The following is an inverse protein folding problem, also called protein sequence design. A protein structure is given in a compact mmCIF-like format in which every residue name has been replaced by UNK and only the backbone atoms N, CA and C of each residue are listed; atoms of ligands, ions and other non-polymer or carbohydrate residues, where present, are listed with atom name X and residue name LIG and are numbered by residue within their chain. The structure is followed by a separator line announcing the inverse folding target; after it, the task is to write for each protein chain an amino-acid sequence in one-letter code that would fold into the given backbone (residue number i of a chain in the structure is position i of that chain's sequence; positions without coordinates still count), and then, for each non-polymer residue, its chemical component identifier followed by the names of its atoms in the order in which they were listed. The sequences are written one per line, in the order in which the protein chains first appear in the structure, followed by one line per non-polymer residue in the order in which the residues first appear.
data_IF_589649958542
#
_entry.id   IF_589649958542
#
_cell.length_a   1.000
_cell.length_b   1.000
_cell.length_c   1.000
_cell.angle_alpha   90.00
_cell.angle_beta   90.00
_cell.angle_gamma   90.00
#
_symmetry.space_group_name_H-M   'P 1'
#
loop_
_entity.id
_entity.type
_entity.pdbx_description
1 polymer ?
#
# COMPACT_ATOMS: atom_id res chain seq x y z
N UNK A 1 8.29 -0.79 -7.92
CA UNK A 1 8.12 -0.01 -9.44
C UNK A 1 9.69 0.38 -9.48
N UNK A 2 9.93 1.61 -8.47
CA UNK A 2 10.82 2.60 -9.18
C UNK A 2 11.86 2.26 -9.00
N UNK A 3 12.64 1.10 -8.36
CA UNK A 3 14.04 0.63 -8.69
C UNK A 3 13.55 -0.02 -10.29
N UNK A 4 12.72 -0.84 -11.05
CA UNK A 4 12.21 -0.48 -12.44
C UNK A 4 12.40 0.37 -13.00
N UNK A 5 11.68 1.50 -12.49
CA UNK A 5 11.25 2.58 -13.99
C UNK A 5 13.00 3.12 -14.04
N UNK A 6 13.83 3.33 -12.64
CA UNK A 6 15.03 3.89 -12.44
C UNK A 6 15.80 3.14 -13.77
N UNK A 7 15.69 1.68 -13.93
CA UNK A 7 16.11 0.99 -15.35
C UNK A 7 15.44 1.79 -16.92
N UNK A 8 14.42 2.49 -16.66
CA UNK A 8 13.79 2.72 -18.08
C UNK A 8 13.89 4.43 -18.07
N UNK A 9 15.12 5.18 -17.05
CA UNK A 9 15.04 6.55 -17.37
C UNK A 9 14.57 7.27 -16.08
N UNK A 10 14.09 6.97 -15.06
CA UNK A 10 13.05 7.48 -14.47
C UNK A 10 13.85 8.15 -13.00
N UNK A 11 13.78 9.03 -13.16
CA UNK A 11 15.40 9.40 -12.45
C UNK A 11 14.50 9.97 -10.58
N UNK A 12 13.46 10.30 -10.63
CA UNK A 12 12.89 10.60 -9.14
C UNK A 12 11.58 9.46 -8.95
N UNK A 13 11.41 9.38 -7.89
CA UNK A 13 9.82 8.59 -7.21
C UNK A 13 8.99 8.93 -7.49
N UNK A 14 8.66 10.62 -6.89
CA UNK A 14 7.45 11.39 -7.66
C UNK A 14 6.88 11.40 -8.79
N UNK A 15 8.15 11.08 -10.18
CA UNK A 15 7.43 11.04 -11.14
C UNK A 15 6.90 9.93 -12.25
N UNK A 16 6.86 8.83 -11.13
CA UNK A 16 5.91 7.36 -11.41
C UNK A 16 4.46 7.76 -11.27
N UNK A 17 4.21 8.76 -10.67
CA UNK A 17 2.69 8.86 -10.64
C UNK A 17 2.12 9.85 -12.26
N UNK A 18 3.09 10.39 -12.83
CA UNK A 18 2.67 11.04 -13.45
C UNK A 18 2.91 10.74 -15.10
N UNK A 19 3.28 9.22 -14.96
CA UNK A 19 3.67 8.23 -16.46
C UNK A 19 2.29 7.92 -16.87
N UNK A 20 1.71 7.70 -17.95
CA UNK A 20 0.63 6.91 -18.47
C UNK A 20 -0.09 5.62 -17.52
N UNK A 21 -0.74 5.30 -17.63
CA UNK A 21 -1.80 4.05 -17.27
C UNK A 21 -1.03 2.93 -17.77
N UNK A 22 -0.82 2.65 -18.85
CA UNK A 22 -0.16 1.80 -19.50
C UNK A 22 1.38 1.57 -19.31
N UNK A 23 2.21 2.31 -19.05
CA UNK A 23 3.30 2.52 -18.00
C UNK A 23 3.78 2.22 -16.94
N UNK A 24 2.66 2.66 -15.81
CA UNK A 24 2.94 2.24 -15.08
C UNK A 24 1.98 0.90 -14.95
N UNK A 25 1.24 0.17 -15.43
CA UNK A 25 0.94 -1.26 -15.44
C UNK A 25 1.98 -1.95 -15.62
N UNK A 26 3.04 -1.43 -16.93
CA UNK A 26 4.08 -2.78 -17.40
C UNK A 26 5.03 -2.98 -15.91
N UNK A 27 5.45 -1.45 -15.30
CA UNK A 27 6.21 -1.21 -14.28
C UNK A 27 5.55 -1.85 -13.19
N UNK A 28 4.26 -2.15 -12.43
CA UNK A 28 3.80 -2.76 -11.78
C UNK A 28 4.32 -4.25 -11.72
N UNK A 29 3.58 -4.59 -13.28
CA UNK A 29 4.11 -5.97 -13.33
C UNK A 29 5.22 -6.62 -13.60
N UNK A 30 6.23 -5.98 -13.87
CA UNK A 30 8.21 -6.33 -13.51
C UNK A 30 7.88 -6.42 -12.22
N UNK A 31 7.83 -5.17 -11.73
CA UNK A 31 8.16 -5.09 -10.26
C UNK A 31 7.69 -6.04 -9.51
N UNK A 32 6.57 -7.10 -9.97
CA UNK A 32 5.06 -7.70 -9.29
C UNK A 32 6.66 -9.17 -10.02
N UNK A 33 6.93 -9.17 -10.71
CA UNK A 33 7.51 -11.12 -11.21
C UNK A 33 8.48 -10.69 -10.75
N UNK A 34 9.29 -9.78 -10.40
CA UNK A 34 10.86 -9.53 -9.32
C UNK A 34 10.34 -9.88 -8.11
N UNK A 35 9.47 -9.12 -7.19
CA UNK A 35 9.29 -9.75 -5.75
C UNK A 35 8.49 -11.32 -5.72
N UNK A 36 8.19 -11.53 -6.70
CA UNK A 36 7.61 -13.10 -6.59
C UNK A 36 8.42 -14.20 -7.08
N UNK A 37 10.07 -13.49 -7.46
CA UNK A 37 11.14 -14.59 -7.56
C UNK A 37 12.34 -14.37 -6.42
N UNK A 38 11.53 -14.01 -5.32
CA UNK A 38 12.38 -13.78 -3.62
C UNK A 38 12.41 -14.73 -2.97
N UNK A 39 13.58 -15.42 -2.91
CA UNK A 39 13.48 -17.21 -2.28
C UNK A 39 13.25 -17.53 -0.87
N UNK A 40 12.98 -15.67 -0.22
CA UNK A 40 13.04 -16.19 0.88
C UNK A 40 11.48 -16.62 1.59
N UNK A 41 11.33 -17.32 2.57
CA UNK A 41 9.76 -17.97 3.39
C UNK A 41 8.86 -16.43 3.58
N UNK A 42 9.30 -15.21 3.55
CA UNK A 42 8.31 -14.55 4.30
C UNK A 42 8.72 -13.14 3.46
N UNK A 43 8.14 -12.84 2.54
CA UNK A 43 7.65 -11.14 1.85
C UNK A 43 7.27 -10.20 2.50
N UNK A 44 7.68 -9.32 3.01
CA UNK A 44 6.84 -7.99 3.29
C UNK A 44 6.81 -6.96 2.03
N UNK A 45 5.40 -6.86 1.96
CA UNK A 45 5.14 -5.76 0.58
C UNK A 45 4.98 -4.46 1.32
N UNK A 46 5.48 -3.55 1.11
CA UNK A 46 4.97 -2.04 1.92
C UNK A 46 4.40 -1.61 0.69
N UNK A 47 3.70 -0.97 0.12
CA UNK A 47 2.44 -0.72 -0.66
C UNK A 47 1.10 0.05 -0.16
N UNK A 48 0.87 0.81 -1.58
CA UNK A 48 -0.55 1.38 -1.69
C UNK A 48 -1.61 0.88 -2.32
N UNK A 49 -2.65 0.73 -1.65
CA UNK A 49 -3.92 0.29 -2.26
C UNK A 49 -4.04 1.23 -3.59
N UNK A 50 -3.76 2.38 -3.41
CA UNK A 50 -3.85 3.42 -4.31
C UNK A 50 -2.91 4.10 -4.65
N UNK A 51 -2.84 4.75 -6.01
CA UNK A 51 -2.06 5.99 -6.02
C UNK A 51 -3.31 7.41 -6.67
N UNK A 52 -3.14 8.08 -5.62
CA UNK A 52 -4.16 9.04 -6.44
C UNK A 52 -3.57 10.21 -6.84
N UNK A 53 -4.48 10.27 -8.40
CA UNK A 53 -4.01 11.18 -9.35
C UNK A 53 -5.11 11.88 -9.76
N UNK A 54 -5.05 13.23 -10.32
CA UNK A 54 -6.32 13.91 -10.82
C UNK A 54 -7.37 13.71 -11.71
N UNK A 55 -7.03 12.57 -11.99
CA UNK A 55 -7.75 11.63 -12.48
C UNK A 55 -8.94 10.53 -11.48
N UNK A 56 -8.59 10.24 -10.25
CA UNK A 56 -9.14 9.51 -9.66
C UNK A 56 -8.21 8.57 -8.95
N UNK A 57 -8.71 7.59 -8.48
CA UNK A 57 -8.20 6.63 -7.43
C UNK A 57 -7.47 5.19 -8.28
N UNK A 58 -6.49 5.17 -8.71
CA UNK A 58 -5.47 4.30 -9.83
C UNK A 58 -4.78 2.75 -8.95
N UNK A 59 -5.69 1.88 -9.09
CA UNK A 59 -5.32 0.71 -8.18
C UNK A 59 -3.78 0.36 -8.20
N UNK A 60 -3.34 -0.02 -6.93
CA UNK A 60 -1.69 -0.01 -6.40
C UNK A 60 -1.78 -1.55 -6.99
N UNK A 61 -2.65 -2.49 -6.61
CA UNK A 61 -2.49 -4.03 -6.96
C UNK A 61 -4.11 -4.56 -7.96
N UNK A 62 -3.49 -4.27 -9.23
CA UNK A 62 -4.26 -4.12 -9.97
C UNK A 62 -4.44 -5.98 -10.18
N UNK A 63 -5.19 -6.72 -10.88
CA UNK A 63 -5.75 -8.23 -10.60
C UNK A 63 -4.38 -8.65 -11.48
N UNK A 64 -3.72 -8.26 -12.64
CA UNK A 64 -2.73 -9.07 -13.04
C UNK A 64 -1.51 -8.69 -11.97
N UNK A 65 -1.37 -7.75 -11.29
CA UNK A 65 -0.09 -7.59 -9.91
C UNK A 65 -0.76 -8.75 -8.97
N UNK A 66 -2.02 -8.83 -8.71
CA UNK A 66 -2.13 -9.75 -8.05
C UNK A 66 -2.61 -11.20 -8.20
N UNK A 67 -2.40 -11.65 -9.63
CA UNK A 67 -1.84 -12.89 -9.71
C UNK A 67 -0.83 -12.96 -9.68
N UNK A 68 0.19 -12.62 -10.08
CA UNK A 68 1.63 -12.80 -10.06
C UNK A 68 1.49 -13.18 -9.18
N UNK A 69 2.03 -11.97 -7.43
CA UNK A 69 2.07 -12.01 -6.13
C UNK A 69 1.49 -12.99 -5.46
N UNK A 70 0.01 -13.53 -5.97
CA UNK A 70 -0.56 -14.20 -5.27
C UNK A 70 -0.38 -13.99 -3.22
N UNK A 71 -0.91 -12.71 -2.80
CA UNK A 71 0.05 -12.74 -1.78
C UNK A 71 -1.23 -13.44 -0.70
N UNK A 72 -0.46 -13.76 0.51
CA UNK A 72 -1.18 -15.02 1.52
C UNK A 72 -2.25 -14.00 2.63
N UNK A 73 -2.08 -12.77 2.79
CA UNK A 73 -2.76 -11.51 3.36
C UNK A 73 -2.32 -10.17 3.18
N UNK A 74 -3.47 -9.42 3.60
CA UNK A 74 -3.37 -8.32 3.47
C UNK A 74 -3.82 -7.61 5.23
N UNK A 75 -2.87 -6.64 5.27
CA UNK A 75 -2.41 -5.58 6.64
C UNK A 75 -2.98 -4.20 6.34
N UNK A 76 -3.96 -3.86 6.16
CA UNK A 76 -4.68 -2.28 6.26
C UNK A 76 -3.65 -1.45 7.31
N UNK A 77 -2.77 -0.44 7.83
CA UNK A 77 -2.01 -0.01 8.32
C UNK A 77 -2.72 1.24 8.95
N UNK A 78 -3.65 1.65 9.37
CA UNK A 78 -4.55 2.77 9.36
C UNK A 78 -4.42 3.55 10.90
N UNK A 79 -5.23 4.89 10.98
CA UNK A 79 -5.28 5.89 12.37
C UNK A 79 -6.69 6.31 12.07
N UNK A 80 -6.60 7.05 13.21
CA UNK A 80 -7.71 8.58 13.51
C UNK A 80 -7.66 9.64 12.24
N UNK A 81 -8.55 9.94 11.20
CA UNK A 81 -8.26 11.44 10.18
C UNK A 81 -7.87 11.89 10.89
N UNK A 82 -7.99 12.60 12.63
CA UNK A 82 -7.47 13.67 13.08
C UNK A 82 -6.35 13.49 13.36
N UNK A 83 -5.49 12.24 13.38
CA UNK A 83 -4.40 12.00 13.89
C UNK A 83 -3.75 11.37 12.57
N UNK A 84 -4.08 11.12 11.55
CA UNK A 84 -3.35 11.33 9.99
C UNK A 84 -3.23 12.80 9.70
N UNK A 85 -4.12 13.35 9.64
CA UNK A 85 -3.93 15.12 9.56
C UNK A 85 -2.91 15.67 10.28
N UNK A 86 -3.29 15.67 11.38
CA UNK A 86 -2.44 16.30 12.74
C UNK A 86 -0.41 15.82 12.51
N UNK A 87 -0.11 14.37 12.16
CA UNK A 87 0.84 13.81 11.11
C UNK A 87 1.04 14.35 10.32
N UNK A 88 0.48 14.71 9.34
CA UNK A 88 0.85 15.28 7.76
C UNK A 88 1.19 16.84 7.64
N UNK A 89 0.20 17.32 9.42
CA UNK A 89 0.66 18.86 9.27
C UNK A 89 2.03 19.14 9.67
N UNK A 90 2.55 18.15 10.34
CA UNK A 90 3.62 17.96 10.98
C UNK A 90 5.03 17.96 10.66
N UNK A 91 4.65 16.96 9.15
CA UNK A 91 5.67 16.57 8.59
C UNK A 91 6.04 17.26 7.51
N UNK A 92 7.22 17.64 7.89
CA UNK A 92 8.07 18.77 6.70
C UNK A 92 8.65 18.50 5.27
N UNK A 93 9.05 17.18 5.24
CA UNK A 93 9.91 16.11 4.35
C UNK A 93 9.31 15.67 3.23
N UNK A 94 7.50 16.05 3.18
CA UNK A 94 7.48 15.87 2.36
C UNK A 94 6.44 16.87 1.64
N UNK A 95 6.16 17.45 0.36
CA UNK A 95 5.04 18.27 0.05
C UNK A 95 3.89 17.34 -0.52
N UNK A 96 3.14 17.85 -0.13
CA UNK A 96 1.28 17.17 0.03
C UNK A 96 0.86 18.40 -0.56
N UNK A 97 -0.45 17.73 -1.39
CA UNK A 97 -1.73 18.78 -1.68
C UNK A 97 -2.52 19.27 -0.28
N UNK A 98 -2.93 20.29 -0.15
CA UNK A 98 -3.84 20.55 0.82
C UNK A 98 -4.72 19.46 1.44
N UNK A 99 -4.34 18.98 2.58
CA UNK A 99 -4.99 17.32 2.82
C UNK A 99 -6.03 18.18 3.94
N UNK A 100 -7.50 17.55 3.24
CA UNK A 100 -8.72 17.93 4.27
C UNK A 100 -8.61 16.60 5.71
N UNK A 101 -9.54 16.78 6.77
CA UNK A 101 -10.16 15.62 7.13
C UNK A 101 -11.16 14.90 6.43
N UNK A 102 -11.93 15.42 5.39
CA UNK A 102 -12.93 14.32 5.18
C UNK A 102 -12.22 13.81 3.40
N UNK A 103 -11.01 14.47 2.52
CA UNK A 103 -10.19 13.66 2.08
C UNK A 103 -9.53 12.55 2.57
N UNK A 104 -9.15 12.92 3.78
CA UNK A 104 -8.44 11.53 4.79
C UNK A 104 -9.06 10.04 4.52
N UNK A 105 -11.00 10.93 4.80
CA UNK A 105 -12.01 9.84 5.34
C UNK A 105 -12.35 9.11 4.09
N UNK A 106 -12.53 9.91 3.27
CA UNK A 106 -12.38 9.18 1.57
C UNK A 106 -11.37 8.27 1.01
N UNK A 107 -10.00 8.69 1.52
CA UNK A 107 -9.04 7.84 1.39
C UNK A 107 -9.02 6.68 1.96
N UNK A 108 -9.20 6.68 2.95
CA UNK A 108 -9.52 5.13 4.25
C UNK A 108 -10.30 4.00 3.53
N UNK A 109 -11.68 5.19 3.18
CA UNK A 109 -13.19 4.04 2.67
C UNK A 109 -12.55 3.58 1.33
N UNK A 110 -11.60 4.03 0.73
CA UNK A 110 -11.69 3.70 -0.49
C UNK A 110 -10.33 2.65 -0.60
N UNK A 111 -9.31 2.79 0.16
CA UNK A 111 -8.45 2.03 0.78
C UNK A 111 -9.13 0.53 0.79
N UNK A 112 -10.14 0.56 2.29
CA UNK A 112 -10.84 -0.51 2.52
C UNK A 112 -11.55 -1.43 1.69
N UNK A 113 -12.31 -0.68 0.83
CA UNK A 113 -13.16 -1.27 -0.55
C UNK A 113 -12.30 -1.61 -0.89
N UNK A 114 -11.10 -1.39 -1.60
CA UNK A 114 -10.07 -2.00 -2.53
C UNK A 114 -9.50 -3.40 -2.08
N UNK A 115 -8.83 -2.86 -0.77
CA UNK A 115 -8.15 -4.19 -0.15
C UNK A 115 -9.54 -5.54 -0.05
N UNK A 116 -10.31 -4.81 0.66
CA UNK A 116 -11.92 -6.46 0.26
C UNK A 116 -11.93 -6.79 -0.78
N UNK A 117 -11.90 -6.24 -1.65
CA UNK A 117 -12.05 -6.88 -3.58
C UNK A 117 -11.00 -7.57 -3.55
N UNK A 118 -9.33 -7.17 -2.85
CA UNK A 118 -8.15 -7.91 -3.67
C UNK A 118 -8.26 -9.30 -2.42
N UNK A 119 -9.01 -8.89 -0.92
CA UNK A 119 -9.14 -10.38 -0.55
C UNK A 119 -9.79 -11.32 -1.18
N UNK A 120 -11.42 -10.65 -1.96
CA UNK A 120 -11.95 -11.51 -2.67
C UNK A 120 -11.46 -12.33 -3.45
N UNK A 121 -10.54 -11.51 -4.37
CA UNK A 121 -9.92 -12.05 -5.88
C UNK A 121 -9.09 -13.47 -5.52
N UNK A 122 -7.91 -12.54 -4.59
CA UNK A 122 -6.78 -14.07 -4.11
C UNK A 122 -7.77 -14.84 -2.71
N UNK A 123 -8.32 -14.60 -2.36
CA UNK A 123 -8.99 -15.72 -1.32
C UNK A 123 -8.22 -15.63 -0.16
N UNK A 124 -7.64 -14.76 0.23
CA UNK A 124 -6.59 -13.73 1.53
C UNK A 124 -7.20 -12.88 2.45
N UNK A 125 -7.18 -13.13 3.86
CA UNK A 125 -7.74 -12.18 4.75
C UNK A 125 -7.28 -11.04 5.38
N UNK A 126 -7.97 -10.49 5.31
CA UNK A 126 -7.30 -8.76 5.54
C UNK A 126 -7.49 -8.66 7.33
N UNK A 127 -6.33 -7.91 7.76
CA UNK A 127 -6.50 -7.11 9.09
C UNK A 127 -6.53 -5.99 8.81
N UNK A 128 -6.73 -5.26 9.77
CA UNK A 128 -6.75 -3.80 10.19
C UNK A 128 -6.13 -3.72 11.49
N UNK A 129 -5.21 -3.04 11.45
CA UNK A 129 -3.80 -2.49 12.04
C UNK A 129 -3.92 -1.30 12.35
N UNK A 130 -4.71 -1.13 13.54
CA UNK A 130 -4.30 0.88 14.12
C UNK A 130 -3.13 1.48 14.79
N UNK A 131 -2.68 1.79 14.15
CA UNK A 131 -1.30 2.61 14.61
C UNK A 131 -1.83 3.94 15.22
N UNK A 132 -2.32 4.21 16.91
CA UNK A 132 -2.48 5.49 17.53
C UNK A 132 -1.45 5.85 17.83
N UNK A 133 -1.37 7.45 17.87
CA UNK A 133 -0.61 7.76 18.59
C UNK A 133 0.29 7.79 19.58
N UNK A 134 1.81 7.47 20.13
CA UNK A 134 2.26 6.63 20.57
C UNK A 134 2.43 5.61 20.91
N UNK A 135 1.61 4.56 20.19
CA UNK A 135 1.37 3.20 20.61
C UNK A 135 2.07 2.58 19.00
N UNK A 136 3.01 2.59 18.39
CA UNK A 136 3.97 2.09 17.56
C UNK A 136 4.17 0.85 17.89
N UNK A 137 4.28 0.47 19.09
CA UNK A 137 4.91 -1.13 19.50
C UNK A 137 3.70 -1.52 19.61
N UNK A 138 2.51 -1.37 19.69
CA UNK A 138 1.11 -2.10 19.54
C UNK A 138 1.19 -2.17 18.56
N UNK A 139 1.23 -1.26 17.37
CA UNK A 139 0.55 -1.43 15.73
C UNK A 139 1.60 -2.75 15.15
N UNK A 140 2.75 -2.81 15.58
CA UNK A 140 4.03 -3.24 15.41
C UNK A 140 3.37 -4.86 15.34
N UNK A 141 3.60 -4.64 16.65
CA UNK A 141 2.84 -6.72 17.37
C UNK A 141 1.45 -7.02 16.73
N UNK A 142 0.51 -5.74 16.07
CA UNK A 142 -0.07 -6.22 15.25
C UNK A 142 0.02 -6.44 13.86
N UNK A 143 0.58 -6.40 13.54
CA UNK A 143 1.14 -6.78 12.07
C UNK A 143 1.89 -8.51 12.18
N UNK A 144 2.78 -7.98 13.50
CA UNK A 144 3.24 -9.22 13.48
C UNK A 144 2.19 -10.86 13.87
N UNK A 145 1.23 -10.20 14.43
CA UNK A 145 0.16 -11.29 14.87
C UNK A 145 -0.84 -11.26 13.39
N UNK A 146 -0.90 -10.23 12.57
CA UNK A 146 -1.66 -10.82 11.65
C UNK A 146 -0.88 -11.43 10.46
N UNK A 147 0.56 -11.74 10.57
CA UNK A 147 0.93 -12.91 9.72
C UNK A 147 0.75 -14.26 9.78
N UNK A 148 0.33 -14.38 11.25
CA UNK A 148 0.20 -16.29 11.69
C UNK A 148 1.30 -16.70 13.01
N UNK A 149 2.29 -15.89 12.81
CA UNK A 149 3.42 -16.01 13.64
C UNK A 149 3.39 -16.81 14.94
N UNK A 150 2.00 -16.16 15.46
CA UNK A 150 1.29 -16.29 16.88
C UNK A 150 0.82 -17.71 16.99
N UNK A 151 0.95 -18.47 15.89
CA UNK A 151 -0.23 -19.32 15.71
C UNK A 151 0.86 -20.48 16.64
N UNK A 152 1.29 -20.41 17.93
CA UNK A 152 1.79 -21.38 18.63
C UNK A 152 1.13 -22.72 18.53
N UNK A 153 1.37 -23.87 18.25
CA UNK A 153 1.66 -25.17 18.53
C UNK A 153 2.24 -25.20 20.26
#
# INVERSE_FOLDING_TARGET
MFEEAKKNGIANRDDLRKLSVPEQKKLQSMAAKKIASIPDDVVIIDTHAFIATKEGFYPGLPHNVLEILMPDSFIMISARPEEIYNRRMKDTTRNRDIVSIDTIKKELDVTSAMLSTCSILCGSPIKMVLNSQGKIDEAAKGIVSAMGFNNGT
#
